data_IF_034821124779
#
_entry.id   IF_034821124779
#
_cell.length_a   1.000
_cell.length_b   1.000
_cell.length_c   1.000
_cell.angle_alpha   90.00
_cell.angle_beta   90.00
_cell.angle_gamma   90.00
#
_symmetry.space_group_name_H-M   'P 1'
#
loop_
_entity.id
_entity.type
_entity.pdbx_description
1 polymer ?
#
# COMPACT_ATOMS: atom_id res chain seq x y z
N UNK A 1 24.67 16.16 13.45
CA UNK A 1 24.17 17.44 12.84
C UNK A 1 23.54 18.02 13.40
N UNK A 2 23.13 19.20 13.54
CA UNK A 2 22.68 19.84 14.57
C UNK A 2 20.72 19.45 14.26
N UNK A 3 20.51 18.77 13.67
CA UNK A 3 18.73 18.47 13.45
C UNK A 3 18.41 17.30 14.07
N UNK A 4 17.60 17.62 15.14
CA UNK A 4 16.95 16.70 16.33
C UNK A 4 15.60 16.05 15.43
N UNK A 5 15.66 14.90 14.84
CA UNK A 5 14.65 14.32 14.20
C UNK A 5 14.23 13.09 15.27
N UNK A 6 14.33 12.95 16.44
CA UNK A 6 13.82 12.19 17.54
C UNK A 6 14.17 12.71 19.11
N UNK A 7 13.16 12.79 19.67
CA UNK A 7 13.83 13.61 20.68
C UNK A 7 12.37 12.28 22.09
N UNK A 8 13.30 11.70 23.34
CA UNK A 8 12.88 11.20 24.41
C UNK A 8 11.77 9.92 23.80
N UNK A 9 12.51 8.94 23.09
CA UNK A 9 11.89 8.01 22.28
C UNK A 9 11.81 6.60 23.58
N UNK A 10 11.02 6.18 23.63
CA UNK A 10 10.77 4.83 24.53
C UNK A 10 9.98 4.09 23.62
N UNK A 11 10.65 2.69 23.48
CA UNK A 11 10.45 1.76 22.71
C UNK A 11 10.98 0.34 23.01
N UNK A 12 10.03 -0.88 23.18
CA UNK A 12 10.60 -1.67 23.12
C UNK A 12 9.71 -3.21 22.10
N UNK A 13 10.61 -3.77 21.70
CA UNK A 13 10.18 -4.98 20.64
C UNK A 13 10.33 -5.81 21.63
N UNK A 14 9.58 -7.06 21.79
CA UNK A 14 9.78 -8.35 22.17
C UNK A 14 10.31 -8.98 21.30
N UNK A 15 10.68 -10.53 21.50
CA UNK A 15 10.71 -11.46 20.88
C UNK A 15 9.53 -12.13 19.92
N UNK A 16 9.12 -12.57 18.70
CA UNK A 16 8.23 -12.67 18.02
C UNK A 16 6.79 -11.64 18.04
N UNK A 17 7.06 -10.67 18.28
CA UNK A 17 6.07 -9.65 18.14
C UNK A 17 6.45 -8.95 16.06
N UNK A 18 5.27 -8.72 15.88
CA UNK A 18 5.22 -8.35 14.78
C UNK A 18 4.62 -6.77 14.89
N UNK A 19 5.48 -5.84 14.62
CA UNK A 19 5.17 -4.26 15.07
C UNK A 19 5.65 -3.44 13.30
N UNK A 20 4.69 -2.35 13.79
CA UNK A 20 4.83 -1.63 12.37
C UNK A 20 4.62 0.18 13.17
N UNK A 21 5.68 0.77 12.18
CA UNK A 21 6.30 1.92 12.40
C UNK A 21 5.49 2.51 10.98
N UNK A 22 4.59 3.32 11.90
CA UNK A 22 3.78 4.60 10.95
C UNK A 22 3.65 6.06 11.43
N UNK A 23 3.96 7.13 10.42
CA UNK A 23 3.74 8.49 10.45
C UNK A 23 4.26 8.77 9.42
N UNK A 24 4.06 10.04 9.31
CA UNK A 24 3.95 10.99 7.78
C UNK A 24 5.45 10.42 7.16
N UNK A 25 5.90 11.03 6.41
CA UNK A 25 7.14 10.78 5.61
C UNK A 25 8.04 11.88 6.39
N UNK A 26 9.53 11.88 6.99
CA UNK A 26 10.07 12.94 7.50
C UNK A 26 9.62 12.93 8.92
N UNK A 27 9.40 11.82 9.76
CA UNK A 27 9.33 11.57 11.11
C UNK A 27 10.06 10.76 11.93
N UNK A 28 11.19 10.46 11.02
CA UNK A 28 12.12 9.82 11.83
C UNK A 28 12.11 8.14 11.72
N UNK A 29 11.17 7.58 10.84
CA UNK A 29 10.88 5.89 10.83
C UNK A 29 12.16 5.37 10.66
N UNK A 30 12.70 5.89 9.11
CA UNK A 30 13.91 5.40 8.71
C UNK A 30 15.08 5.90 9.68
N UNK A 31 15.01 6.60 10.60
CA UNK A 31 16.20 7.44 11.06
C UNK A 31 16.29 6.59 12.45
N UNK A 32 15.13 5.89 12.89
CA UNK A 32 15.47 5.00 13.74
C UNK A 32 15.71 3.67 13.53
N UNK A 33 15.16 2.92 12.24
CA UNK A 33 16.04 1.59 11.84
C UNK A 33 17.61 1.78 11.46
N UNK A 34 18.01 3.15 11.04
CA UNK A 34 19.61 3.33 10.79
C UNK A 34 20.03 3.33 12.03
N UNK A 35 19.82 3.50 13.53
CA UNK A 35 20.23 3.62 15.05
C UNK A 35 20.35 2.58 14.96
N UNK A 36 19.08 1.48 15.06
CA UNK A 36 19.17 0.13 15.62
C UNK A 36 19.95 -0.65 14.52
N UNK A 37 20.24 -0.50 13.39
CA UNK A 37 21.60 -0.50 12.50
C UNK A 37 22.66 -0.59 12.82
N UNK A 38 22.69 0.65 13.77
CA UNK A 38 24.24 1.45 14.51
C UNK A 38 25.18 2.36 12.90
N UNK A 39 24.02 2.34 12.33
CA UNK A 39 24.39 3.21 10.83
C UNK A 39 25.03 4.67 11.03
N UNK A 40 24.12 5.44 11.95
CA UNK A 40 23.78 6.50 12.38
C UNK A 40 24.31 6.96 14.07
N UNK A 41 25.17 7.64 14.03
CA UNK A 41 25.46 8.13 15.99
C UNK A 41 23.64 8.57 16.47
N UNK A 42 23.65 8.20 17.70
CA UNK A 42 22.75 9.20 18.45
C UNK A 42 22.56 8.92 20.21
N UNK A 43 22.18 9.65 20.46
CA UNK A 43 22.35 10.06 21.70
C UNK A 43 20.76 9.06 22.40
N UNK A 44 21.83 8.45 24.07
CA UNK A 44 20.73 7.62 24.34
C UNK A 44 20.96 6.59 25.09
N UNK A 45 20.12 5.51 25.23
CA UNK A 45 20.70 3.75 25.47
C UNK A 45 19.53 2.88 24.15
N UNK A 46 20.46 2.39 23.49
CA UNK A 46 20.07 1.70 22.40
C UNK A 46 20.67 0.25 22.95
N UNK A 47 19.79 -0.84 23.26
CA UNK A 47 20.00 -2.05 23.85
C UNK A 47 19.49 -3.19 22.92
N UNK A 48 20.52 -3.85 22.01
CA UNK A 48 19.95 -5.26 21.30
C UNK A 48 19.81 -6.42 22.12
N UNK A 49 18.93 -7.32 22.44
CA UNK A 49 18.55 -8.39 23.10
C UNK A 49 19.54 -9.21 22.20
N UNK A 50 20.16 -10.02 23.72
CA UNK A 50 21.03 -11.60 23.30
C UNK A 50 20.55 -12.51 22.12
N UNK A 51 21.60 -12.74 21.18
CA UNK A 51 21.43 -13.88 19.94
C UNK A 51 20.23 -13.26 19.05
N UNK A 52 20.36 -11.35 18.79
CA UNK A 52 19.69 -11.40 17.77
C UNK A 52 20.63 -10.97 16.76
N UNK A 53 19.82 -11.37 15.04
CA UNK A 53 20.59 -11.44 13.85
C UNK A 53 19.49 -11.03 13.29
N UNK A 54 19.57 -9.98 12.24
CA UNK A 54 18.53 -8.71 12.19
C UNK A 54 18.83 -9.26 10.61
N UNK A 55 18.39 -8.91 10.15
CA UNK A 55 17.92 -8.96 8.48
C UNK A 55 16.78 -7.80 7.87
N UNK A 56 18.17 -6.56 7.29
CA UNK A 56 17.63 -5.61 6.68
C UNK A 56 17.05 -5.15 5.35
N UNK A 57 15.76 -4.80 5.57
CA UNK A 57 15.24 -4.86 3.79
C UNK A 57 15.05 -3.52 3.44
N UNK A 58 16.44 -2.82 2.98
CA UNK A 58 16.05 -1.40 2.44
C UNK A 58 15.46 -1.07 1.44
N UNK A 59 14.92 0.50 0.92
CA UNK A 59 14.15 0.62 -0.03
C UNK A 59 15.55 0.32 -1.44
N UNK A 60 16.67 0.01 -1.25
CA UNK A 60 17.72 0.23 -2.50
C UNK A 60 18.21 -1.61 -2.42
N UNK A 61 17.89 -2.39 -1.63
CA UNK A 61 18.23 -3.74 -1.34
C UNK A 61 18.59 -4.39 -2.79
N UNK A 62 17.19 -4.48 -3.49
CA UNK A 62 17.50 -4.97 -5.22
C UNK A 62 18.30 -4.34 -5.87
N UNK A 63 19.47 -3.27 -5.46
CA UNK A 63 20.34 -3.19 -6.36
C UNK A 63 22.06 -3.93 -6.02
N UNK A 64 21.82 -4.59 -4.78
CA UNK A 64 22.93 -5.00 -4.10
C UNK A 64 22.99 -6.54 -4.55
N UNK A 65 21.45 -7.58 -5.63
CA UNK A 65 21.93 -8.19 -5.87
C UNK A 65 22.85 -9.18 -7.04
N UNK A 66 23.63 -9.35 -6.75
CA UNK A 66 24.98 -9.83 -8.08
C UNK A 66 24.05 -10.24 -9.35
N UNK A 67 24.34 -9.15 -10.65
CA UNK A 67 23.46 -8.87 -11.73
C UNK A 67 24.27 -10.60 -12.95
N UNK A 68 24.84 -11.27 -12.12
CA UNK A 68 25.90 -12.13 -12.97
C UNK A 68 25.27 -13.51 -12.82
N UNK A 69 24.45 -13.57 -11.53
CA UNK A 69 23.50 -14.86 -11.25
C UNK A 69 22.40 -15.26 -12.21
N UNK A 70 21.68 -16.41 -12.13
CA UNK A 70 20.34 -16.38 -12.00
C UNK A 70 19.26 -16.40 -10.87
N UNK A 71 17.91 -16.36 -10.78
CA UNK A 71 17.48 -16.18 -10.36
C UNK A 71 17.64 -17.29 -9.18
N UNK A 72 17.40 -18.56 -9.58
CA UNK A 72 17.87 -19.88 -8.78
C UNK A 72 18.97 -19.83 -7.90
N UNK A 73 20.30 -19.08 -8.34
CA UNK A 73 21.26 -19.69 -7.78
C UNK A 73 21.74 -18.23 -6.80
N UNK A 74 20.67 -17.19 -6.92
CA UNK A 74 20.73 -16.18 -5.87
C UNK A 74 19.89 -16.43 -4.75
N UNK A 75 19.53 -17.42 -4.70
CA UNK A 75 18.32 -17.82 -3.95
C UNK A 75 19.07 -19.31 -3.13
N UNK A 76 19.53 -19.93 -3.95
CA UNK A 76 20.43 -21.10 -3.56
C UNK A 76 22.19 -20.85 -2.99
N UNK A 77 22.52 -19.66 -2.94
CA UNK A 77 23.74 -19.42 -2.07
C UNK A 77 23.06 -19.27 -0.78
N UNK A 78 21.64 -18.70 -0.23
CA UNK A 78 21.42 -18.68 0.94
C UNK A 78 20.42 -19.77 1.87
N UNK A 79 19.72 -20.71 1.04
CA UNK A 79 18.82 -21.62 1.62
C UNK A 79 19.37 -22.70 2.14
N UNK A 80 19.21 -22.99 3.30
CA UNK A 80 20.14 -24.15 4.27
C UNK A 80 19.21 -25.54 3.94
N UNK A 81 19.49 -26.53 4.59
CA UNK A 81 19.00 -27.78 4.84
C UNK A 81 17.43 -27.92 3.89
N UNK A 82 16.28 -28.29 4.68
CA UNK A 82 15.01 -28.58 3.74
C UNK A 82 14.33 -27.26 2.69
N UNK A 83 14.73 -26.50 3.53
CA UNK A 83 14.41 -25.49 2.24
C UNK A 83 14.71 -25.01 1.35
N UNK A 84 16.23 -25.47 0.47
CA UNK A 84 16.68 -25.59 -0.26
C UNK A 84 15.67 -26.96 -1.51
N UNK A 85 15.40 -27.61 -1.05
CA UNK A 85 14.24 -28.69 -1.65
C UNK A 85 13.01 -28.13 -2.36
N UNK A 86 12.63 -27.01 -1.26
CA UNK A 86 11.56 -26.02 -1.98
C UNK A 86 11.75 -24.76 -2.53
N UNK A 87 12.70 -24.44 -2.76
CA UNK A 87 13.09 -23.36 -3.37
C UNK A 87 12.52 -22.83 -4.79
N UNK A 88 11.92 -23.62 -5.41
CA UNK A 88 11.44 -23.52 -6.90
C UNK A 88 10.05 -23.20 -6.58
N UNK A 89 9.45 -23.62 -5.32
CA UNK A 89 8.22 -23.70 -4.60
C UNK A 89 8.21 -22.21 -4.52
N UNK A 90 8.99 -22.02 -3.67
CA UNK A 90 9.01 -20.56 -3.07
C UNK A 90 8.96 -19.48 -3.66
N UNK A 91 10.24 -19.20 -4.64
CA UNK A 91 10.34 -19.14 -6.22
C UNK A 91 8.98 -18.83 -6.98
N UNK A 92 8.02 -20.01 -7.30
CA UNK A 92 6.82 -19.52 -7.72
C UNK A 92 5.50 -19.07 -6.97
N UNK A 93 5.70 -19.02 -5.81
CA UNK A 93 4.76 -17.98 -4.74
C UNK A 93 5.56 -16.74 -5.19
N UNK A 94 6.24 -16.35 -5.34
CA UNK A 94 6.50 -15.42 -5.13
C UNK A 94 6.64 -14.79 -7.21
N UNK A 95 5.62 -15.65 -7.62
CA UNK A 95 5.85 -15.00 -9.28
C UNK A 95 6.95 -15.20 -10.26
N UNK A 96 7.82 -16.25 -9.62
CA UNK A 96 8.84 -16.61 -10.43
C UNK A 96 8.43 -18.19 -11.38
N UNK A 97 8.18 -18.20 -11.99
CA UNK A 97 7.73 -19.69 -12.75
C UNK A 97 8.13 -20.13 -13.78
N UNK A 98 8.61 -21.50 -14.12
CA UNK A 98 9.02 -21.98 -15.56
C UNK A 98 10.79 -21.62 -15.71
N UNK A 99 10.70 -21.01 -16.92
CA UNK A 99 12.40 -20.49 -17.43
C UNK A 99 12.55 -19.14 -16.29
N UNK A 100 11.67 -18.67 -15.28
CA UNK A 100 12.24 -17.41 -15.15
C UNK A 100 13.29 -17.35 -13.93
N UNK A 101 13.17 -18.23 -13.71
CA UNK A 101 14.35 -18.92 -12.15
C UNK A 101 15.45 -19.23 -13.00
N UNK A 102 15.86 -19.11 -14.15
CA UNK A 102 17.13 -19.48 -15.15
C UNK A 102 17.75 -18.01 -15.60
N UNK A 103 16.39 -17.01 -15.47
CA UNK A 103 17.03 -16.08 -15.97
C UNK A 103 18.03 -15.44 -14.80
N UNK A 104 19.12 -14.27 -15.58
CA UNK A 104 19.85 -13.57 -15.02
C UNK A 104 19.17 -12.48 -14.36
N UNK A 105 19.71 -12.00 -13.04
CA UNK A 105 19.38 -10.99 -12.60
C UNK A 105 19.29 -9.34 -13.07
N UNK A 106 20.60 -9.69 -13.86
CA UNK A 106 20.66 -8.18 -15.17
C UNK A 106 19.74 -7.91 -15.81
N UNK A 107 18.81 -8.87 -16.17
CA UNK A 107 17.67 -8.92 -17.48
C UNK A 107 15.84 -8.47 -16.65
N UNK A 108 16.41 -8.88 -15.05
CA UNK A 108 14.87 -8.87 -14.39
C UNK A 108 14.90 -7.22 -14.65
N UNK A 109 13.59 -6.58 -14.29
CA UNK A 109 12.79 -5.52 -14.33
C UNK A 109 13.06 -5.27 -12.62
N UNK A 110 12.89 -3.76 -12.17
CA UNK A 110 13.16 -3.23 -11.49
C UNK A 110 12.36 -4.16 -9.90
N UNK A 111 10.80 -4.68 -10.36
CA UNK A 111 9.79 -5.07 -9.34
C UNK A 111 10.33 -6.76 -8.89
N UNK A 112 10.62 -7.14 -10.10
CA UNK A 112 11.39 -8.25 -9.94
C UNK A 112 12.61 -8.69 -9.11
N UNK A 113 13.68 -7.77 -9.57
CA UNK A 113 15.03 -7.78 -8.71
C UNK A 113 14.18 -7.95 -7.07
N UNK A 114 13.46 -6.49 -7.03
CA UNK A 114 12.60 -6.28 -5.35
C UNK A 114 11.71 -7.78 -5.19
N UNK A 115 11.28 -8.29 -5.81
CA UNK A 115 10.41 -9.63 -5.54
C UNK A 115 11.95 -10.53 -5.03
N UNK A 116 12.86 -10.74 -5.86
CA UNK A 116 13.90 -11.74 -5.32
C UNK A 116 14.66 -11.10 -4.09
N UNK A 117 14.96 -9.97 -3.85
CA UNK A 117 16.12 -9.68 -2.28
C UNK A 117 14.70 -9.65 -1.51
N UNK A 118 13.73 -9.51 -1.43
CA UNK A 118 12.63 -10.09 -0.67
C UNK A 118 12.93 -11.64 -0.45
N UNK A 119 12.79 -12.71 -1.31
CA UNK A 119 12.84 -14.12 -1.31
C UNK A 119 14.23 -14.43 -0.40
N UNK A 120 15.29 -13.82 -1.00
CA UNK A 120 16.46 -14.28 -0.52
C UNK A 120 16.34 -13.51 0.85
N UNK A 121 15.93 -12.62 1.14
CA UNK A 121 16.37 -11.93 2.71
C UNK A 121 15.23 -13.14 3.78
N UNK A 122 14.02 -13.30 3.44
CA UNK A 122 13.51 -14.09 4.01
C UNK A 122 13.85 -15.70 4.46
N UNK A 123 15.25 -16.21 3.16
CA UNK A 123 15.18 -17.50 3.56
C UNK A 123 16.92 -17.52 4.35
N UNK A 124 17.77 -15.79 4.26
CA UNK A 124 18.52 -16.15 5.57
C UNK A 124 18.13 -16.20 6.83
N UNK A 125 19.43 -16.66 7.72
CA UNK A 125 18.85 -17.33 8.99
C UNK A 125 18.68 -16.05 10.21
N UNK A 126 18.05 -15.50 9.93
CA UNK A 126 17.83 -14.23 10.57
C UNK A 126 16.41 -14.36 11.47
N UNK A 127 16.61 -13.76 12.72
CA UNK A 127 15.62 -13.82 13.53
C UNK A 127 14.94 -12.66 14.10
N UNK A 128 15.00 -11.43 13.37
CA UNK A 128 14.65 -10.41 13.11
C UNK A 128 14.81 -9.45 11.76
N UNK A 129 13.54 -9.48 11.24
CA UNK A 129 13.09 -8.67 9.81
C UNK A 129 13.13 -7.41 10.54
N UNK A 130 13.53 -6.19 9.73
CA UNK A 130 13.32 -5.07 9.63
C UNK A 130 13.28 -4.88 8.04
N UNK A 131 11.76 -4.39 7.31
CA UNK A 131 11.31 -4.23 6.45
C UNK A 131 10.73 -2.56 6.04
N UNK A 132 11.91 -1.57 5.27
CA UNK A 132 11.42 -0.33 5.27
C UNK A 132 10.80 -0.28 3.87
N UNK A 133 9.83 -0.28 3.94
CA UNK A 133 8.99 0.19 2.65
C UNK A 133 8.33 -0.92 2.13
N UNK A 134 8.61 -1.98 2.54
CA UNK A 134 8.76 -3.32 1.08
C UNK A 134 7.99 -3.53 0.30
N UNK A 135 6.31 -2.90 0.28
CA UNK A 135 5.30 -2.98 -0.86
C UNK A 135 5.34 -1.68 -1.78
N UNK A 136 6.44 -0.87 -1.89
CA UNK A 136 6.80 -0.19 -2.79
C UNK A 136 7.23 -0.39 -3.69
N UNK A 137 6.18 -0.56 -5.12
CA UNK A 137 6.90 -1.27 -6.44
C UNK A 137 6.11 -2.77 -6.29
N UNK A 138 5.77 -3.17 -5.67
CA UNK A 138 4.87 -4.54 -5.39
C UNK A 138 3.33 -4.78 -5.91
N UNK A 139 2.79 -5.31 -7.33
CA UNK A 139 1.61 -5.81 -7.43
C UNK A 139 1.05 -6.24 -6.15
N UNK A 140 -0.50 -6.31 -6.46
CA UNK A 140 -1.48 -7.13 -5.08
C UNK A 140 -0.62 -8.28 -4.85
N UNK A 141 -0.87 -9.28 -6.18
CA UNK A 141 -0.72 -10.56 -5.51
C UNK A 141 0.74 -11.12 -4.60
N UNK A 142 1.86 -10.26 -5.04
CA UNK A 142 3.27 -10.46 -4.16
C UNK A 142 2.85 -9.56 -2.94
N UNK A 143 2.28 -8.52 -2.43
CA UNK A 143 2.06 -7.79 -1.11
C UNK A 143 1.09 -9.21 -0.52
N UNK A 144 -0.07 -9.69 -0.67
CA UNK A 144 -0.66 -10.69 0.02
C UNK A 144 0.35 -12.09 0.04
N UNK A 145 1.59 -12.58 -0.87
CA UNK A 145 2.22 -13.41 -0.79
C UNK A 145 3.35 -12.98 0.38
N UNK A 146 3.76 -11.78 0.27
CA UNK A 146 4.66 -11.62 1.38
C UNK A 146 3.73 -11.44 2.55
N UNK A 147 3.09 -10.92 2.74
CA UNK A 147 2.40 -10.53 3.90
C UNK A 147 2.16 -11.98 4.81
N UNK A 148 1.96 -13.15 4.10
CA UNK A 148 1.67 -14.45 4.12
C UNK A 148 2.96 -15.01 4.97
N UNK A 149 3.39 -14.65 4.03
CA UNK A 149 5.37 -15.17 4.76
C UNK A 149 5.56 -14.84 5.77
N UNK A 150 5.34 -13.56 6.16
CA UNK A 150 5.65 -12.33 7.38
C UNK A 150 4.57 -13.16 8.38
N UNK A 151 3.91 -13.27 7.69
CA UNK A 151 2.87 -14.01 9.47
C UNK A 151 2.99 -15.44 9.35
N UNK A 152 3.86 -16.20 8.55
CA UNK A 152 4.41 -17.00 9.07
C UNK A 152 5.96 -17.37 9.74
N UNK A 153 6.46 -16.17 9.17
CA UNK A 153 7.92 -16.27 10.10
C UNK A 153 8.04 -16.11 11.42
N UNK A 154 8.50 -16.92 12.25
CA UNK A 154 8.40 -17.08 13.65
C UNK A 154 9.15 -15.92 14.62
N UNK A 155 10.45 -15.39 13.86
CA UNK A 155 10.33 -14.30 14.59
C UNK A 155 10.34 -12.95 15.17
N UNK A 156 10.85 -12.19 15.11
CA UNK A 156 10.46 -10.57 15.60
C UNK A 156 10.12 -9.89 13.72
N UNK A 157 9.52 -8.94 13.54
CA UNK A 157 9.54 -8.23 12.40
C UNK A 157 8.81 -6.81 12.55
N UNK A 158 9.66 -6.13 12.19
CA UNK A 158 9.58 -4.55 12.13
C UNK A 158 9.39 -4.17 10.46
N UNK A 159 8.24 -3.67 10.50
CA UNK A 159 7.72 -2.57 9.47
C UNK A 159 7.24 -1.84 9.23
N UNK A 160 8.30 -0.72 8.74
CA UNK A 160 7.82 0.46 8.31
C UNK A 160 7.08 0.73 6.66
N UNK A 161 5.80 1.26 7.13
CA UNK A 161 4.92 1.19 5.78
C UNK A 161 3.94 2.45 5.45
N UNK A 162 3.72 2.67 5.04
CA UNK A 162 2.09 3.87 4.33
C UNK A 162 1.20 2.97 4.18
N UNK A 163 0.95 1.86 3.81
CA UNK A 163 0.28 0.61 3.05
C UNK A 163 -0.65 -0.39 4.24
N UNK A 164 -1.63 0.48 4.57
CA UNK A 164 -2.30 0.29 5.74
C UNK A 164 -3.41 -1.14 5.64
N UNK A 165 -3.36 -1.49 4.40
CA UNK A 165 -4.22 -2.92 4.06
C UNK A 165 -3.15 -3.72 3.99
N UNK A 166 -1.87 -3.99 3.69
CA UNK A 166 -0.53 -4.61 4.30
C UNK A 166 -0.63 -5.38 5.70
N UNK A 167 -0.35 -3.97 6.38
CA UNK A 167 -0.29 -3.60 7.60
C UNK A 167 -1.20 -4.31 8.74
N UNK A 168 -2.59 -4.52 7.92
CA UNK A 168 -3.60 -4.47 9.00
C UNK A 168 -3.21 -6.60 8.82
N UNK A 169 -3.88 -7.12 10.24
CA UNK A 169 -3.61 -8.63 10.38
C UNK A 169 -2.10 -8.99 10.50
N UNK A 170 -1.46 -8.17 10.01
CA UNK A 170 -0.17 -8.53 10.16
C UNK A 170 0.87 -7.76 11.69
N UNK A 171 0.50 -6.58 11.90
CA UNK A 171 1.11 -6.02 13.06
C UNK A 171 0.40 -6.23 14.29
N UNK A 172 1.08 -7.11 15.21
CA UNK A 172 0.19 -6.78 16.66
C UNK A 172 0.16 -5.67 17.57
N UNK A 173 1.30 -4.96 17.61
CA UNK A 173 1.79 -3.60 18.19
C UNK A 173 1.93 -2.22 17.04
N UNK A 174 1.73 -1.41 16.79
CA UNK A 174 1.96 0.10 16.42
C UNK A 174 2.79 0.92 16.94
N UNK A 175 3.90 1.69 16.43
CA UNK A 175 4.20 3.08 17.01
C UNK A 175 4.15 4.09 15.67
N UNK A 176 3.59 5.26 16.47
CA UNK A 176 2.73 6.18 15.65
C UNK A 176 4.63 6.94 15.78
N UNK A 177 4.82 7.57 14.54
CA UNK A 177 5.91 8.65 14.61
C UNK A 177 5.16 9.96 14.30
N UNK A 178 5.21 11.22 15.25
CA UNK A 178 4.97 12.52 15.11
C UNK A 178 5.53 13.25 16.14
N UNK A 179 5.63 14.39 15.60
CA UNK A 179 6.11 15.59 16.66
C UNK A 179 7.37 15.39 17.21
N UNK A 180 8.25 14.27 16.88
CA UNK A 180 9.76 13.92 16.95
C UNK A 180 9.82 12.86 18.11
N UNK A 181 8.47 12.59 18.19
CA UNK A 181 7.94 11.44 19.32
C UNK A 181 7.72 10.25 19.12
N UNK A 182 7.15 8.85 19.79
CA UNK A 182 6.69 8.06 19.62
C UNK A 182 5.67 7.48 20.37
N UNK A 183 4.61 7.21 19.81
CA UNK A 183 3.14 6.49 20.71
C UNK A 183 3.01 5.13 20.02
N UNK A 184 3.02 4.62 21.46
CA UNK A 184 2.73 3.00 21.45
C UNK A 184 1.19 2.83 21.00
N UNK A 185 0.15 1.89 20.22
CA UNK A 185 -1.03 1.47 20.16
C UNK A 185 -0.77 -0.24 20.08
N UNK A 186 -1.75 -0.66 21.38
CA UNK A 186 -1.25 -2.13 21.24
C UNK A 186 -2.71 -2.65 20.46
N UNK A 187 -3.03 -4.02 20.25
CA UNK A 187 -4.31 -4.28 19.10
C UNK A 187 -4.15 -4.35 18.18
N UNK A 188 -2.74 -3.79 17.48
CA UNK A 188 -2.42 -3.82 15.78
C UNK A 188 -2.77 -2.31 15.28
N UNK A 189 -3.08 -2.64 14.08
CA UNK A 189 -3.24 -1.54 12.86
C UNK A 189 -4.80 -0.97 13.09
N UNK A 190 -5.93 -2.14 12.88
CA UNK A 190 -7.75 -1.87 13.18
C UNK A 190 -7.49 -1.03 14.83
N UNK A 191 -6.76 -1.20 15.67
CA UNK A 191 -7.56 -0.35 16.84
C UNK A 191 -6.64 0.94 16.79
N UNK A 192 -5.34 1.18 16.27
CA UNK A 192 -4.64 2.60 15.88
C UNK A 192 -5.81 2.99 15.16
N UNK A 193 -6.45 2.72 14.18
CA UNK A 193 -7.06 3.41 13.04
C UNK A 193 -8.19 4.01 14.01
N UNK A 194 -9.17 3.18 14.67
CA UNK A 194 -10.14 3.61 15.91
C UNK A 194 -9.47 4.74 16.52
N UNK A 195 -8.48 4.36 17.47
CA UNK A 195 -8.26 5.45 18.17
C UNK A 195 -7.66 7.21 17.32
N UNK A 196 -7.53 6.94 15.95
CA UNK A 196 -6.84 8.20 15.02
C UNK A 196 -8.69 8.55 15.26
N UNK A 197 -9.42 7.96 14.68
CA UNK A 197 -10.56 8.71 14.50
C UNK A 197 -11.15 9.45 15.98
N UNK A 198 -11.17 8.37 17.06
CA UNK A 198 -11.61 9.45 17.75
C UNK A 198 -10.88 10.51 18.71
N UNK A 199 -9.63 10.29 18.13
CA UNK A 199 -8.69 11.64 18.30
C UNK A 199 -9.29 12.84 17.35
N UNK A 200 -9.04 12.32 16.36
CA UNK A 200 -9.82 13.36 15.48
C UNK A 200 -10.98 14.30 15.44
N UNK A 201 -11.85 13.26 16.60
CA UNK A 201 -13.14 13.69 16.53
C UNK A 201 -12.84 14.48 17.75
N UNK A 202 -12.10 14.04 19.12
CA UNK A 202 -11.92 15.52 20.24
C UNK A 202 -11.51 16.37 20.15
N UNK A 203 -10.23 16.59 18.72
CA UNK A 203 -10.24 17.81 18.53
C UNK A 203 -10.79 18.81 17.91
N UNK A 204 -11.43 17.90 17.06
CA UNK A 204 -12.87 18.94 16.68
C UNK A 204 -14.04 19.37 17.50
N UNK A 205 -14.20 18.56 18.40
CA UNK A 205 -14.89 18.69 19.15
C UNK A 205 -14.14 20.09 20.42
N UNK A 206 -13.19 20.36 20.78
CA UNK A 206 -12.37 21.10 21.53
C UNK A 206 -12.22 22.18 20.57
N UNK A 207 -12.03 22.36 19.44
CA UNK A 207 -11.82 23.60 18.55
C UNK A 207 -13.27 24.17 18.11
N UNK A 208 -14.15 23.51 18.66
CA UNK A 208 -16.07 23.90 18.15
C UNK A 208 -16.34 24.08 19.75
N UNK A 209 -16.24 24.44 20.91
CA UNK A 209 -16.66 24.23 22.07
C UNK A 209 -18.05 25.20 22.56
N UNK A 210 -17.97 26.04 21.63
CA UNK A 210 -19.62 26.47 21.64
C UNK A 210 -20.58 26.09 20.92
N UNK A 211 -20.50 24.63 20.31
CA UNK A 211 -21.96 24.38 19.57
C UNK A 211 -22.26 23.22 20.96
N UNK A 212 -21.53 22.78 21.81
CA UNK A 212 -22.39 21.66 22.71
C UNK A 212 -22.77 21.61 23.84
N UNK A 213 -23.09 23.61 24.32
CA UNK A 213 -23.74 23.85 25.50
C UNK A 213 -24.72 24.72 25.09
N UNK A 214 -25.26 24.27 24.01
CA UNK A 214 -26.17 24.97 23.35
C UNK A 214 -27.30 24.77 23.38
N UNK A 215 -26.93 22.68 23.13
CA UNK A 215 -27.95 22.08 22.69
C UNK A 215 -28.75 21.67 23.86
N UNK A 216 -28.86 22.15 25.07
CA UNK A 216 -29.70 21.93 26.56
C UNK A 216 -30.32 22.74 26.60
N UNK A 217 -30.78 23.70 25.91
CA UNK A 217 -31.46 25.47 26.36
C UNK A 217 -32.63 26.09 25.36
N UNK A 218 -31.97 25.34 23.87
CA UNK A 218 -33.05 26.25 23.24
C UNK A 218 -33.29 25.11 21.92
N UNK A 219 -34.47 24.45 22.29
CA UNK A 219 -35.29 23.04 21.70
C UNK A 219 -36.61 23.59 20.72
N UNK A 220 -36.13 24.51 19.82
CA UNK A 220 -37.15 24.87 18.95
C UNK A 220 -36.44 25.70 17.64
N UNK A 221 -35.54 26.15 17.62
CA UNK A 221 -35.27 27.21 16.18
C UNK A 221 -33.74 26.52 15.41
N UNK A 222 -32.75 25.89 15.71
CA UNK A 222 -32.01 26.21 15.35
C UNK A 222 -31.53 24.17 14.73
N UNK A 223 -32.59 23.46 15.36
CA UNK A 223 -32.73 22.26 14.04
C UNK A 223 -32.66 22.13 12.83
N UNK A 224 -33.15 23.55 11.98
CA UNK A 224 -33.34 23.42 10.73
C UNK A 224 -31.80 23.88 10.04
N UNK A 225 -30.74 25.01 10.49
CA UNK A 225 -29.62 24.77 9.68
C UNK A 225 -28.68 23.83 9.96
N UNK A 226 -28.90 22.71 10.69
CA UNK A 226 -27.86 21.61 11.01
C UNK A 226 -28.36 20.66 10.33
N UNK A 227 -29.85 20.76 10.15
CA UNK A 227 -30.34 19.12 9.39
C UNK A 227 -29.97 19.85 8.11
N UNK A 228 -30.30 20.70 8.04
CA UNK A 228 -30.04 21.12 5.90
C UNK A 228 -28.52 20.92 5.83
N UNK A 229 -27.56 20.86 6.68
CA UNK A 229 -26.26 21.22 6.62
C UNK A 229 -25.54 19.57 6.46
N UNK A 230 -26.23 18.87 7.27
CA UNK A 230 -26.29 17.80 7.13
C UNK A 230 -26.77 16.51 6.11
N UNK A 231 -28.23 17.22 6.02
CA UNK A 231 -29.30 16.78 4.34
C UNK A 231 -28.30 16.88 3.41
N UNK A 232 -27.66 18.13 3.05
CA UNK A 232 -27.06 18.47 2.26
C UNK A 232 -25.66 17.92 1.83
N UNK A 233 -24.89 17.61 3.06
CA UNK A 233 -23.31 16.64 3.17
C UNK A 233 -23.62 15.42 2.46
N UNK A 234 -25.21 14.83 3.25
CA UNK A 234 -25.52 13.30 2.72
C UNK A 234 -25.93 13.30 0.97
N UNK A 235 -26.35 14.54 0.61
CA UNK A 235 -26.76 14.05 -0.54
C UNK A 235 -25.56 14.59 -1.17
N UNK A 236 -24.56 15.34 -1.25
CA UNK A 236 -23.81 15.43 -1.42
C UNK A 236 -22.80 14.01 -2.00
N UNK A 237 -22.65 13.48 -0.68
CA UNK A 237 -22.16 12.44 -1.07
C UNK A 237 -22.21 11.08 -1.77
N UNK A 238 -23.85 11.39 -1.74
CA UNK A 238 -24.60 10.77 -2.62
C UNK A 238 -24.25 10.63 -3.96
N UNK A 239 -24.40 11.91 -4.19
CA UNK A 239 -23.82 12.87 -5.95
C UNK A 239 -22.76 11.99 -6.22
N UNK A 240 -21.68 12.26 -5.59
CA UNK A 240 -20.44 11.68 -5.69
C UNK A 240 -20.42 10.54 -5.63
N UNK A 241 -20.77 9.69 -5.01
CA UNK A 241 -20.76 8.13 -5.31
C UNK A 241 -21.92 7.82 -6.66
N UNK A 242 -22.85 8.36 -6.76
CA UNK A 242 -24.03 7.89 -8.16
C UNK A 242 -22.41 8.14 -9.31
N UNK A 243 -21.57 9.92 -9.38
CA UNK A 243 -21.00 9.90 -10.06
C UNK A 243 -19.80 8.83 -10.49
N UNK A 244 -19.01 8.37 -9.78
CA UNK A 244 -18.37 7.65 -9.52
C UNK A 244 -18.68 5.96 -9.89
N UNK A 245 -19.72 5.91 -9.47
CA UNK A 245 -20.47 4.67 -10.01
C UNK A 245 -20.66 4.23 -12.05
N UNK A 246 -21.23 5.80 -12.49
CA UNK A 246 -21.27 5.94 -13.60
C UNK A 246 -20.18 6.41 -14.34
N UNK A 247 -19.14 6.80 -13.86
CA UNK A 247 -17.43 6.47 -14.53
C UNK A 247 -17.34 5.19 -14.98
N UNK A 248 -17.26 4.58 -13.69
CA UNK A 248 -16.98 3.39 -13.56
C UNK A 248 -17.89 2.21 -14.69
N UNK A 249 -18.99 2.77 -14.73
CA UNK A 249 -20.02 1.89 -15.85
C UNK A 249 -19.37 2.45 -16.96
N UNK A 250 -19.11 3.53 -17.71
CA UNK A 250 -18.79 4.11 -18.75
C UNK A 250 -17.30 3.25 -19.26
N UNK A 251 -16.43 3.22 -18.14
CA UNK A 251 -14.65 2.84 -18.80
C UNK A 251 -15.40 1.26 -18.98
N UNK A 252 -15.96 0.44 -18.39
CA UNK A 252 -16.81 -1.04 -18.98
C UNK A 252 -16.97 -1.06 -20.06
N UNK A 253 -18.02 0.47 -20.80
CA UNK A 253 -18.78 0.34 -21.99
C UNK A 253 -17.34 0.23 -23.12
N UNK A 254 -16.59 1.66 -22.67
CA UNK A 254 -15.74 2.08 -23.44
C UNK A 254 -14.83 1.10 -24.14
N UNK A 255 -14.31 -0.11 -22.68
CA UNK A 255 -13.12 -1.10 -22.99
C UNK A 255 -13.80 -2.07 -23.90
N UNK A 256 -15.26 -2.67 -23.68
CA UNK A 256 -15.77 -3.85 -24.63
C UNK A 256 -16.12 -3.11 -25.91
N UNK A 257 -16.21 -1.72 -26.29
CA UNK A 257 -16.23 -1.41 -27.75
C UNK A 257 -15.12 -1.13 -28.14
N UNK A 258 -13.67 -0.95 -27.31
CA UNK A 258 -12.62 -0.71 -28.16
C UNK A 258 -12.14 -2.11 -28.42
N UNK A 259 -12.62 -3.17 -27.68
CA UNK A 259 -12.42 -4.79 -28.26
C UNK A 259 -13.14 -5.20 -29.35
N UNK A 260 -14.31 -4.97 -29.47
CA UNK A 260 -15.12 -5.09 -30.28
C UNK A 260 -14.70 -4.44 -32.05
N UNK A 261 -14.29 -3.06 -31.63
CA UNK A 261 -13.76 -2.37 -32.57
C UNK A 261 -12.56 -2.82 -33.16
N UNK A 262 -11.60 -3.25 -32.19
CA UNK A 262 -10.36 -4.44 -32.60
C UNK A 262 -10.43 -5.23 -33.19
N UNK A 263 -11.24 -6.11 -32.83
CA UNK A 263 -11.69 -7.15 -33.56
C UNK A 263 -12.38 -7.43 -35.00
N UNK A 264 -12.90 -6.22 -35.16
CA UNK A 264 -13.68 -5.92 -36.37
C UNK A 264 -12.58 -5.44 -37.56
N UNK A 265 -11.32 -4.75 -37.24
CA UNK A 265 -10.45 -4.21 -37.52
C UNK A 265 -9.69 -5.13 -38.04
N UNK A 266 -9.50 -6.50 -36.96
CA UNK A 266 -8.95 -7.76 -37.57
C UNK A 266 -9.30 -7.96 -38.40
N UNK A 267 -10.48 -8.95 -38.52
CA UNK A 267 -11.13 -8.93 -39.61
C UNK A 267 -11.39 -8.49 -40.92
N UNK A 268 -11.22 -7.17 -40.83
CA UNK A 268 -11.09 -6.42 -42.43
C UNK A 268 -9.72 -6.50 -42.79
N UNK A 269 -8.52 -6.69 -41.85
CA UNK A 269 -7.01 -6.72 -42.31
C UNK A 269 -6.98 -8.32 -42.45
N UNK A 270 -7.81 -9.34 -42.03
CA UNK A 270 -7.66 -10.73 -43.17
C UNK A 270 -8.15 -10.55 -44.40
N UNK A 271 -8.80 -9.81 -44.89
CA UNK A 271 -9.74 -9.47 -46.40
C UNK A 271 -10.95 -9.83 -46.16
N UNK A 272 -11.64 -9.98 -45.21
CA UNK A 272 -13.17 -10.24 -45.20
C UNK A 272 -14.09 -8.68 -44.65
N UNK A 273 -14.39 -8.18 -45.76
CA UNK A 273 -15.31 -6.72 -46.02
C UNK A 273 -16.23 -7.19 -46.42
N UNK A 274 -17.48 -6.94 -45.76
CA UNK A 274 -18.89 -6.62 -46.11
C UNK A 274 -19.67 -5.65 -45.84
N UNK A 275 -20.50 -5.33 -46.66
CA UNK A 275 -21.36 -4.01 -45.79
C UNK A 275 -22.05 -3.53 -44.88
N UNK A 276 -22.20 -4.76 -44.05
CA UNK A 276 -22.55 -5.57 -43.18
C UNK A 276 -21.64 -4.98 -41.72
N UNK A 277 -20.50 -5.40 -41.73
CA UNK A 277 -19.28 -5.60 -41.12
C UNK A 277 -18.93 -4.26 -40.85
N UNK A 278 -19.16 -3.24 -42.30
CA UNK A 278 -18.87 -1.90 -42.00
C UNK A 278 -19.36 -0.92 -41.58
N UNK A 279 -21.06 -0.96 -41.87
CA UNK A 279 -21.97 -0.36 -41.34
C UNK A 279 -21.56 -0.79 -39.05
N UNK A 280 -21.31 -2.40 -38.67
CA UNK A 280 -21.25 -2.16 -37.68
C UNK A 280 -20.32 -1.71 -36.78
N UNK A 281 -18.92 -1.09 -37.66
CA UNK A 281 -18.13 -0.99 -37.18
C UNK A 281 -18.08 0.39 -37.16
N UNK A 282 -19.14 1.29 -38.00
CA UNK A 282 -19.16 2.86 -37.73
C UNK A 282 -20.08 2.83 -36.85
N UNK A 283 -21.25 2.36 -36.51
CA UNK A 283 -22.33 2.27 -35.71
C UNK A 283 -21.17 2.07 -34.02
N UNK A 284 -20.31 1.14 -33.71
CA UNK A 284 -19.47 0.64 -32.76
C UNK A 284 -18.44 2.38 -32.41
N UNK A 285 -17.93 2.87 -33.65
CA UNK A 285 -17.33 4.23 -33.48
C UNK A 285 -17.96 5.35 -33.09
N UNK A 286 -19.01 5.50 -33.42
CA UNK A 286 -19.86 6.41 -33.23
C UNK A 286 -20.57 6.39 -31.85
N UNK A 287 -21.03 4.86 -31.36
CA UNK A 287 -21.10 4.61 -29.86
C UNK A 287 -19.85 4.92 -28.77
N UNK A 288 -18.76 4.52 -29.53
CA UNK A 288 -17.46 4.70 -28.65
C UNK A 288 -16.95 6.64 -28.16
N UNK A 289 -17.34 7.27 -29.12
CA UNK A 289 -16.97 8.73 -29.55
C UNK A 289 -18.49 9.41 -28.36
N UNK A 290 -19.48 8.71 -28.13
CA UNK A 290 -20.41 9.58 -27.37
C UNK A 290 -20.33 9.06 -25.92
N UNK A 291 -19.52 7.49 -25.87
CA UNK A 291 -19.42 7.30 -24.20
C UNK A 291 -18.16 8.22 -23.85
N UNK A 292 -17.05 7.97 -24.92
CA UNK A 292 -16.36 9.28 -23.91
C UNK A 292 -16.77 10.74 -23.52
N UNK A 293 -17.33 11.24 -24.53
CA UNK A 293 -17.57 12.85 -24.62
C UNK A 293 -19.03 12.39 -23.01
N UNK A 294 -19.71 11.73 -22.48
CA UNK A 294 -19.97 11.21 -21.58
C UNK A 294 -19.16 11.24 -19.95
N UNK A 295 -18.44 10.23 -20.83
CA UNK A 295 -17.31 10.13 -20.08
C UNK A 295 -16.41 11.55 -19.69
N UNK A 296 -15.85 12.18 -20.11
CA UNK A 296 -15.81 13.65 -20.20
C UNK A 296 -16.19 14.41 -19.20
N UNK A 297 -17.70 14.40 -19.60
CA UNK A 297 -18.42 15.21 -18.84
C UNK A 297 -18.92 15.31 -17.43
N UNK A 298 -18.82 13.48 -17.27
CA UNK A 298 -19.35 13.43 -16.01
C UNK A 298 -17.82 13.39 -14.86
N UNK A 299 -16.59 12.94 -15.60
CA UNK A 299 -15.31 13.27 -14.61
C UNK A 299 -15.22 14.84 -14.42
N UNK A 300 -15.61 15.94 -15.11
CA UNK A 300 -15.23 17.28 -15.24
C UNK A 300 -15.97 17.25 -13.77
N UNK A 301 -17.84 16.53 -13.92
CA UNK A 301 -18.84 16.50 -12.80
C UNK A 301 -18.27 16.17 -11.25
N UNK A 302 -17.67 15.56 -11.37
CA UNK A 302 -16.85 14.42 -10.58
C UNK A 302 -15.88 15.13 -9.39
N UNK A 303 -14.89 16.20 -10.61
CA UNK A 303 -13.91 17.27 -10.32
C UNK A 303 -14.73 18.46 -9.23
N UNK A 304 -15.33 19.18 -10.28
CA UNK A 304 -15.85 19.86 -9.68
C UNK A 304 -16.92 19.96 -8.23
N UNK A 305 -17.34 18.02 -8.09
CA UNK A 305 -17.88 18.35 -6.70
C UNK A 305 -17.12 18.04 -5.65
N UNK A 306 -15.55 17.49 -5.83
CA UNK A 306 -14.87 17.02 -4.91
C UNK A 306 -13.80 18.63 -4.72
N UNK A 307 -14.07 19.61 -5.44
CA UNK A 307 -13.36 20.86 -5.61
C UNK A 307 -14.37 21.49 -4.55
N UNK A 308 -15.32 21.50 -4.14
CA UNK A 308 -16.38 22.13 -3.27
C UNK A 308 -16.34 21.80 -1.76
N UNK A 309 -15.23 21.02 -1.70
CA UNK A 309 -15.06 20.28 -0.41
C UNK A 309 -13.84 21.28 0.86
#
# INVERSE_FOLDING_TARGET
>A
GDHVVLHEVNLDVLRGEKVAFVGRNGEGKTTLVKMIMDQIPYEGNLKIGYNVNIGYFAQNQADLLDPSLSVLDTVDQVAVGEIRKKIRDILGAFLFSGEDVDKKVKVLSGGERTRLAMVRLLLEPYNVLILDEPTNHLDMRTKDVLKDALKKFEGTVIVVSHDRDFLLGLADKVYEFANKGIKEYLGGVAHFLEAKKLECFREYEQMHPRKLQQENVVEEESVSENKIAFEERKQWNKEIKKSEVKIEKLEGEIADLEQKIGEAEGKMAEGVINDELLKTYDEMKKHLEACMEEWEEENGHLEELKARN
#
